data_IF_652635769268
#
_entry.id   IF_652635769268
#
_cell.length_a   1.000
_cell.length_b   1.000
_cell.length_c   1.000
_cell.angle_alpha   90.00
_cell.angle_beta   90.00
_cell.angle_gamma   90.00
#
_symmetry.space_group_name_H-M   'P 1'
#
loop_
_entity.id
_entity.type
_entity.pdbx_description
1 polymer ?
#
# COMPACT_ATOMS: atom_id res chain seq x y z
N UNK A 1 14.44 -18.69 29.32
CA UNK A 1 15.05 -18.07 27.47
C UNK A 1 13.63 -16.95 27.80
N UNK A 2 14.25 -15.81 27.33
CA UNK A 2 13.12 -15.19 27.02
C UNK A 2 12.93 -15.22 25.38
N UNK A 3 11.71 -15.61 25.21
CA UNK A 3 11.19 -15.98 23.90
C UNK A 3 11.41 -14.01 23.17
N UNK A 4 12.03 -14.25 21.79
CA UNK A 4 12.52 -12.81 20.76
C UNK A 4 10.53 -12.52 20.29
N UNK A 5 10.44 -11.19 21.36
CA UNK A 5 9.02 -10.49 21.27
C UNK A 5 8.74 -10.75 19.64
N UNK A 6 7.56 -10.87 19.33
CA UNK A 6 7.54 -11.03 17.58
C UNK A 6 7.68 -9.11 17.38
N UNK A 7 8.19 -9.32 16.29
CA UNK A 7 8.77 -7.85 16.01
C UNK A 7 7.24 -7.32 15.51
N UNK A 8 6.84 -6.15 15.74
CA UNK A 8 5.78 -5.41 15.83
C UNK A 8 5.73 -4.88 14.77
N UNK A 9 4.94 -4.84 13.79
CA UNK A 9 5.43 -3.51 12.68
C UNK A 9 5.29 -2.11 13.38
N UNK A 10 5.80 -1.41 13.20
CA UNK A 10 5.58 -0.04 13.64
C UNK A 10 4.43 0.87 13.56
N UNK A 11 3.59 1.70 14.02
CA UNK A 11 2.31 2.17 13.24
C UNK A 11 3.03 3.41 12.42
N UNK A 12 3.63 4.25 13.04
CA UNK A 12 4.36 5.40 12.34
C UNK A 12 4.91 4.83 10.95
N UNK A 13 5.71 3.74 10.85
CA UNK A 13 6.27 3.31 9.38
C UNK A 13 5.04 2.99 8.23
N UNK A 14 4.02 2.44 9.05
CA UNK A 14 2.91 2.25 8.14
C UNK A 14 2.34 3.39 7.84
N UNK A 15 2.17 4.50 8.53
CA UNK A 15 1.53 5.63 8.12
C UNK A 15 2.12 6.33 7.07
N UNK A 16 3.85 6.25 6.93
CA UNK A 16 4.74 7.31 6.19
C UNK A 16 4.86 6.31 4.86
N UNK A 17 4.91 4.68 5.00
CA UNK A 17 4.63 4.08 3.57
C UNK A 17 3.79 4.37 3.17
N UNK A 18 2.04 4.14 3.74
CA UNK A 18 0.69 4.73 3.25
C UNK A 18 0.53 6.12 2.43
N UNK A 19 1.49 7.24 3.00
CA UNK A 19 1.58 8.28 2.53
C UNK A 19 2.68 8.42 1.28
N UNK A 20 3.48 7.80 1.22
CA UNK A 20 4.70 8.17 0.24
C UNK A 20 3.60 6.80 -1.37
N UNK A 21 2.76 5.82 -0.76
CA UNK A 21 1.48 5.43 -1.61
C UNK A 21 0.57 6.02 -2.25
N UNK A 22 0.08 6.97 -0.89
CA UNK A 22 -1.49 7.14 -1.26
C UNK A 22 -1.23 9.08 -2.09
N UNK A 23 0.10 9.35 -2.13
CA UNK A 23 0.13 10.61 -2.60
C UNK A 23 0.32 10.29 -4.28
N UNK A 24 1.56 9.61 -4.47
CA UNK A 24 1.35 9.49 -6.40
C UNK A 24 0.55 8.76 -6.65
N UNK A 25 -0.19 8.02 -5.63
CA UNK A 25 -1.97 6.87 -6.48
C UNK A 25 -2.89 7.69 -6.38
N UNK A 26 -3.13 8.75 -5.63
CA UNK A 26 -3.92 9.54 -5.96
C UNK A 26 -3.76 10.77 -7.71
N UNK A 27 -2.27 11.27 -7.18
CA UNK A 27 -2.03 11.79 -8.83
C UNK A 27 -1.98 11.21 -9.91
N UNK A 28 -1.39 9.60 -9.82
CA UNK A 28 -2.01 8.61 -11.14
C UNK A 28 -3.23 8.61 -11.27
N UNK A 29 -4.37 8.52 -10.64
CA UNK A 29 -5.84 8.74 -10.67
C UNK A 29 -6.24 9.57 -11.42
N UNK A 30 -5.66 11.02 -10.88
CA UNK A 30 -5.78 11.77 -12.12
C UNK A 30 -5.69 12.37 -12.87
N UNK A 31 -4.20 11.97 -13.32
CA UNK A 31 -3.55 11.94 -14.44
C UNK A 31 -4.33 10.65 -15.37
N UNK A 32 -4.56 9.73 -14.87
CA UNK A 32 -5.60 9.08 -15.65
C UNK A 32 -7.14 9.18 -16.01
N UNK A 33 -7.29 9.93 -15.36
CA UNK A 33 -8.53 10.33 -15.97
C UNK A 33 -8.93 11.44 -16.80
N UNK A 34 -7.74 12.18 -16.11
CA UNK A 34 -7.52 13.61 -17.35
C UNK A 34 -6.98 13.70 -18.78
N UNK A 35 -6.17 12.39 -19.07
CA UNK A 35 -5.32 11.91 -20.23
C UNK A 35 -6.31 10.57 -20.60
N UNK A 36 -7.23 10.32 -19.66
CA UNK A 36 -7.63 8.79 -20.39
C UNK A 36 -6.62 7.41 -21.13
N UNK A 37 -5.51 7.59 -19.81
CA UNK A 37 -4.59 6.71 -19.43
C UNK A 37 -4.93 5.04 -18.53
N UNK A 38 -5.69 4.25 -18.87
CA UNK A 38 -5.55 3.32 -18.27
C UNK A 38 -4.76 2.37 -17.21
N UNK A 39 -3.33 3.09 -17.85
CA UNK A 39 -2.16 2.09 -17.06
C UNK A 39 -2.42 3.14 -16.05
N UNK A 40 -1.86 4.76 -15.82
CA UNK A 40 -2.15 5.47 -15.30
C UNK A 40 -2.97 5.41 -13.70
N UNK A 41 -4.25 4.93 -14.15
CA UNK A 41 -5.79 4.47 -13.58
C UNK A 41 -5.41 3.45 -12.33
N UNK A 42 -4.70 2.34 -13.43
CA UNK A 42 -4.33 0.56 -12.64
C UNK A 42 -3.54 1.01 -12.08
N UNK A 43 -2.40 1.46 -11.99
CA UNK A 43 -1.43 1.84 -11.36
C UNK A 43 -1.31 2.95 -9.55
N UNK A 44 -2.73 3.55 -10.30
CA UNK A 44 -3.08 4.96 -9.02
C UNK A 44 -4.01 3.84 -8.11
N UNK A 45 -4.48 3.12 -8.31
CA UNK A 45 -5.89 2.09 -7.65
C UNK A 45 -4.99 1.00 -6.77
N UNK A 46 -4.18 0.33 -7.33
CA UNK A 46 -3.20 -0.73 -6.95
C UNK A 46 -2.65 0.19 -5.44
N UNK A 47 -1.57 1.15 -5.54
CA UNK A 47 -1.12 1.52 -4.83
C UNK A 47 -2.14 2.35 -3.78
N UNK A 48 -3.64 2.92 -3.90
CA UNK A 48 -4.21 3.12 -3.00
C UNK A 48 -5.21 2.21 -2.28
N UNK A 49 -5.08 0.83 -2.82
CA UNK A 49 -5.41 -0.15 -2.12
C UNK A 49 -4.84 -0.59 -1.13
N UNK A 50 -2.96 -0.36 -1.53
CA UNK A 50 -2.30 -0.74 -0.29
C UNK A 50 -1.89 -0.03 0.83
N UNK A 51 -1.98 1.52 0.51
CA UNK A 51 -1.79 2.57 1.86
C UNK A 51 -2.81 2.45 2.24
N UNK A 52 -4.65 2.32 1.98
CA UNK A 52 -5.90 2.43 2.74
C UNK A 52 -5.44 0.88 3.65
N UNK A 53 -5.07 -0.21 3.60
CA UNK A 53 -4.49 -1.27 4.01
C UNK A 53 -3.49 -0.74 4.95
N UNK A 54 -2.83 -0.08 4.77
CA UNK A 54 -1.70 0.15 6.14
C UNK A 54 -1.84 1.37 6.62
N UNK A 55 -3.00 2.25 6.30
CA UNK A 55 -3.62 3.24 7.52
C UNK A 55 -4.52 2.20 8.07
N UNK A 56 -5.21 0.95 7.99
CA UNK A 56 -6.17 0.71 8.49
C UNK A 56 -5.10 -0.34 9.41
N UNK A 57 -4.43 -0.96 8.89
CA UNK A 57 -3.26 -1.34 10.15
C UNK A 57 -2.46 -0.51 11.57
N UNK A 58 -2.46 0.41 10.94
CA UNK A 58 -1.81 1.46 11.46
C UNK A 58 -2.85 2.01 12.98
N UNK A 59 -3.53 2.44 12.37
CA UNK A 59 -4.95 2.72 13.37
C UNK A 59 -5.46 1.06 14.03
N UNK A 60 -5.46 0.10 13.90
CA UNK A 60 -5.87 -0.91 14.26
C UNK A 60 -4.39 -1.31 15.73
N UNK A 61 -3.13 -0.66 15.30
CA UNK A 61 -2.01 -1.24 16.15
C UNK A 61 -2.07 -0.12 16.96
N UNK A 62 -1.98 1.31 16.51
CA UNK A 62 -2.49 2.43 17.66
C UNK A 62 -3.25 2.29 18.73
N UNK A 63 -4.79 1.52 18.54
CA UNK A 63 -5.90 1.04 19.31
C UNK A 63 -6.01 -0.06 20.29
N UNK A 64 -5.06 -1.22 19.62
CA UNK A 64 -5.03 -2.61 20.09
C UNK A 64 -3.58 -3.17 20.46
N UNK A 65 -2.75 -3.04 20.17
CA UNK A 65 -1.27 -2.23 20.78
C UNK A 65 -0.81 -3.89 19.54
N UNK A 66 -1.54 -4.64 19.17
CA UNK A 66 -1.26 -5.67 17.76
C UNK A 66 -1.80 -5.21 16.55
N UNK A 67 -0.72 -6.00 15.36
CA UNK A 67 -1.35 -5.81 14.24
C UNK A 67 -2.50 -6.45 13.91
N UNK A 68 -3.38 -6.02 12.93
CA UNK A 68 -4.85 -6.42 12.21
C UNK A 68 -4.06 -7.80 11.22
N UNK A 69 -2.96 -7.66 10.89
CA UNK A 69 -2.71 -8.73 9.83
C UNK A 69 -1.36 -9.27 9.71
N UNK A 70 -1.07 -10.44 10.49
CA UNK A 70 0.22 -11.15 10.27
C UNK A 70 0.94 -10.47 9.18
N UNK A 71 2.44 -10.29 9.26
CA UNK A 71 3.12 -8.81 8.30
C UNK A 71 3.43 -10.15 7.40
N UNK A 72 3.73 -11.43 7.04
CA UNK A 72 4.35 -11.98 6.00
C UNK A 72 2.51 -12.11 5.17
N UNK A 73 1.54 -11.83 5.31
CA UNK A 73 -0.04 -11.51 4.76
C UNK A 73 0.09 -10.19 4.07
N UNK A 74 0.85 -9.22 5.20
CA UNK A 74 0.53 -7.76 4.45
C UNK A 74 1.26 -7.86 3.52
N UNK A 75 2.60 -8.29 3.41
CA UNK A 75 4.08 -8.45 2.57
C UNK A 75 3.26 -8.81 1.40
N UNK A 76 2.73 -10.20 1.36
CA UNK A 76 2.23 -10.83 0.26
C UNK A 76 0.76 -9.82 -0.63
N UNK A 77 0.45 -9.66 -0.12
CA UNK A 77 -0.54 -7.92 -0.31
C UNK A 77 0.20 -6.41 -1.28
N UNK A 78 1.12 -6.76 -0.48
CA UNK A 78 2.18 -5.23 -1.06
C UNK A 78 3.04 -5.83 -2.13
N UNK A 79 3.17 -7.07 -2.53
CA UNK A 79 3.53 -7.44 -3.31
C UNK A 79 2.59 -8.19 -4.98
N UNK A 80 1.58 -7.89 -4.51
CA UNK A 80 0.22 -8.41 -5.03
C UNK A 80 -0.08 -6.96 -5.51
N UNK A 81 -0.19 -6.08 -4.62
CA UNK A 81 -0.35 -4.54 -5.70
C UNK A 81 0.66 -4.19 -6.03
N UNK A 82 2.50 -4.25 -6.07
CA UNK A 82 3.21 -3.93 -6.86
C UNK A 82 3.52 -4.81 -8.30
N UNK A 83 2.84 -6.03 -8.22
CA UNK A 83 2.50 -6.65 -9.72
C UNK A 83 1.42 -5.68 -10.43
N UNK A 84 0.58 -5.23 -9.60
CA UNK A 84 -0.51 -4.45 -10.59
C UNK A 84 -0.03 -3.17 -10.76
N UNK A 85 0.96 -2.38 -10.38
CA UNK A 85 1.24 -1.55 -10.37
C UNK A 85 2.03 -1.56 -11.20
N UNK A 86 2.94 -2.22 -11.52
CA UNK A 86 3.78 -2.08 -12.40
C UNK A 86 3.15 -2.69 -14.03
N UNK A 87 2.29 -3.42 -13.79
CA UNK A 87 1.41 -3.88 -15.38
C UNK A 87 0.71 -2.37 -15.17
N UNK A 88 0.00 -1.64 -14.63
CA UNK A 88 -0.24 -0.33 -15.35
C UNK A 88 0.99 0.46 -16.18
N UNK A 89 1.95 0.56 -15.09
CA UNK A 89 3.69 1.15 -15.68
C UNK A 89 3.57 1.16 -16.87
N UNK A 90 3.73 -0.23 -17.19
CA UNK A 90 3.87 -1.09 -19.06
C UNK A 90 3.02 -0.40 -19.79
N UNK A 91 1.79 -0.58 -19.34
CA UNK A 91 0.70 0.10 -19.66
C UNK A 91 0.67 1.60 -20.02
N UNK A 92 0.98 2.53 -19.68
CA UNK A 92 1.46 3.83 -19.75
C UNK A 92 2.20 3.82 -20.31
N UNK A 93 2.85 3.03 -20.54
CA UNK A 93 4.45 3.37 -21.50
C UNK A 93 4.81 2.49 -22.97
N UNK A 94 3.70 1.72 -23.23
CA UNK A 94 3.58 0.78 -24.53
C UNK A 94 2.76 1.27 -24.97
#
# INVERSE_FOLDING_TARGET
>A
MQQPRPRVPSPNMNFVIAALLGIPGLLNIYSGVTRSSVGDILSGVAALVYAVLLVRDAVHIKKTGLPAIPQARMLLIGFGCLTVYLIGMFMKHA
#
